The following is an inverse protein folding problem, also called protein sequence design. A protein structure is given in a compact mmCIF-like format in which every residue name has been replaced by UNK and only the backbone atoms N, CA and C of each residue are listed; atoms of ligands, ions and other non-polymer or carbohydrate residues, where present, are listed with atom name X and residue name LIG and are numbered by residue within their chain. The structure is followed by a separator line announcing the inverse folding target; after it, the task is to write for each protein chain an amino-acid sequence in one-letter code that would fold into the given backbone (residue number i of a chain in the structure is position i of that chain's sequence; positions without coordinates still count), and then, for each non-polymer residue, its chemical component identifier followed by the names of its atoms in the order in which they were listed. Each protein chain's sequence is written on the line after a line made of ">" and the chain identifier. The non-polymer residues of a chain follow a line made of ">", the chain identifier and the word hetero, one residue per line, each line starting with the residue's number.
data_IF_669705582781
#
_entry.id   IF_669705582781
#
_cell.length_a   1.000
_cell.length_b   1.000
_cell.length_c   1.000
_cell.angle_alpha   90.00
_cell.angle_beta   90.00
_cell.angle_gamma   90.00
#
_symmetry.space_group_name_H-M   'P 1'
#
loop_
_entity.id
_entity.type
_entity.pdbx_description
1 polymer ?
#
# COMPACT_ATOMS: atom_id res chain seq x y z
N UNK A 1 -34.97 26.72 -3.73
CA UNK A 1 -35.38 26.51 -5.08
C UNK A 1 -35.08 24.98 -5.47
N UNK A 2 -36.23 24.24 -6.26
CA UNK A 2 -36.15 22.95 -7.12
C UNK A 2 -35.13 22.77 -7.89
N UNK A 3 -34.55 21.47 -8.08
CA UNK A 3 -33.66 21.06 -8.97
C UNK A 3 -34.64 20.86 -10.31
N UNK A 4 -35.49 20.57 -10.38
CA UNK A 4 -36.39 20.66 -11.46
C UNK A 4 -36.24 21.49 -12.49
N UNK A 5 -36.27 22.74 -11.40
CA UNK A 5 -36.15 23.89 -12.51
C UNK A 5 -34.97 24.49 -12.80
N UNK A 6 -33.80 24.07 -11.82
CA UNK A 6 -32.38 24.37 -12.34
C UNK A 6 -32.28 23.16 -13.74
N UNK A 7 -32.41 22.49 -13.77
CA UNK A 7 -32.55 21.53 -15.08
C UNK A 7 -33.33 21.89 -16.15
N UNK A 8 -33.93 22.89 -16.09
CA UNK A 8 -33.93 23.55 -17.36
C UNK A 8 -33.00 24.72 -17.54
N UNK A 9 -32.00 25.17 -17.05
CA UNK A 9 -30.95 25.87 -17.26
C UNK A 9 -29.68 24.84 -17.52
N UNK A 10 -29.65 23.81 -17.07
CA UNK A 10 -28.16 22.98 -16.76
C UNK A 10 -28.65 21.87 -15.73
N UNK A 11 -28.82 20.37 -16.99
CA UNK A 11 -29.81 19.29 -16.79
C UNK A 11 -28.66 18.30 -16.15
N UNK A 12 -28.11 18.73 -15.30
CA UNK A 12 -26.61 17.98 -15.07
C UNK A 12 -27.35 17.90 -12.97
N UNK A 13 -28.56 18.34 -12.29
CA UNK A 13 -28.79 18.06 -11.06
C UNK A 13 -29.57 17.07 -11.05
N UNK A 14 -29.41 16.15 -9.79
CA UNK A 14 -30.56 15.08 -9.73
C UNK A 14 -32.19 15.25 -9.54
N UNK A 15 -32.86 14.82 -9.52
CA UNK A 15 -34.53 15.00 -9.79
C UNK A 15 -34.75 15.11 -8.57
N UNK A 16 -36.35 16.28 -8.45
CA UNK A 16 -37.16 15.96 -6.95
C UNK A 16 -35.97 16.26 -6.07
N UNK A 17 -34.87 17.41 -5.55
CA UNK A 17 -34.39 18.02 -4.93
C UNK A 17 -34.51 19.44 -4.44
N UNK A 18 -34.19 19.97 -3.57
CA UNK A 18 -34.50 20.95 -2.62
C UNK A 18 -33.46 21.72 -1.97
N UNK A 19 -32.94 22.96 -2.52
CA UNK A 19 -31.99 23.59 -2.18
C UNK A 19 -32.73 24.87 -1.02
N UNK A 20 -32.65 24.69 -0.03
CA UNK A 20 -32.64 26.32 1.00
C UNK A 20 -31.64 26.52 0.80
N UNK A 21 -31.63 28.24 0.66
CA UNK A 21 -30.52 29.02 0.09
C UNK A 21 -30.78 30.41 0.99
N UNK A 22 -29.44 30.96 2.11
CA UNK A 22 -29.34 31.80 2.09
C UNK A 22 -28.26 32.86 1.67
N UNK A 23 -28.25 33.68 1.16
CA UNK A 23 -27.22 34.60 1.18
C UNK A 23 -27.09 35.96 0.44
N UNK A 24 -26.44 36.85 0.65
CA UNK A 24 -25.92 38.33 -0.03
C UNK A 24 -25.32 37.89 -1.31
N UNK A 25 -26.24 37.95 -2.39
CA UNK A 25 -25.73 38.14 -3.93
C UNK A 25 -25.34 39.36 -4.30
N UNK A 26 -24.25 39.34 -4.88
CA UNK A 26 -23.46 40.86 -5.09
C UNK A 26 -22.50 40.80 -6.49
N UNK A 27 -23.15 41.51 -7.76
CA UNK A 27 -22.58 41.62 -9.28
C UNK A 27 -23.36 41.49 -10.24
N UNK A 28 -23.10 40.87 -11.47
CA UNK A 28 -23.47 40.77 -12.44
C UNK A 28 -23.85 39.42 -13.03
N UNK A 29 -24.86 38.98 -13.64
CA UNK A 29 -25.52 37.56 -13.84
C UNK A 29 -23.93 36.27 -14.26
N UNK A 30 -22.77 36.68 -14.73
CA UNK A 30 -21.82 36.01 -14.90
C UNK A 30 -20.72 36.87 -14.56
N UNK A 31 -20.66 37.15 -13.75
CA UNK A 31 -19.96 37.79 -12.64
C UNK A 31 -20.13 37.85 -11.24
N UNK A 32 -20.65 36.99 -10.40
CA UNK A 32 -21.14 37.64 -8.96
C UNK A 32 -20.55 36.30 -7.74
N UNK A 33 -20.44 37.23 -6.51
CA UNK A 33 -20.31 36.98 -5.14
C UNK A 33 -21.19 36.31 -4.29
N UNK A 34 -21.67 35.08 -3.64
CA UNK A 34 -22.50 34.80 -2.72
C UNK A 34 -21.46 35.61 -1.13
N UNK A 35 -21.90 36.21 -0.15
CA UNK A 35 -21.72 36.61 0.80
C UNK A 35 -22.47 35.70 1.69
N UNK A 36 -21.61 35.49 2.50
CA UNK A 36 -22.38 34.70 3.74
C UNK A 36 -23.83 33.26 3.08
N UNK A 37 -22.74 32.78 1.99
CA UNK A 37 -23.59 31.58 1.64
C UNK A 37 -23.95 30.61 2.62
N UNK A 38 -25.59 30.36 2.85
CA UNK A 38 -25.77 29.07 3.80
C UNK A 38 -26.76 28.32 2.55
N UNK A 39 -26.18 27.09 2.21
CA UNK A 39 -26.88 26.28 1.38
C UNK A 39 -27.30 24.80 1.90
N UNK A 40 -28.35 24.53 2.20
CA UNK A 40 -28.80 22.77 2.61
C UNK A 40 -29.42 22.37 1.82
N UNK A 41 -29.61 20.82 1.53
CA UNK A 41 -30.12 19.96 0.50
C UNK A 41 -31.20 19.25 1.42
N UNK A 42 -31.72 18.67 0.56
CA UNK A 42 -32.83 17.57 1.39
C UNK A 42 -32.27 16.80 2.51
N UNK A 43 -30.96 16.23 2.16
CA UNK A 43 -30.19 15.41 2.35
C UNK A 43 -29.00 15.84 3.59
N UNK A 44 -29.25 17.02 3.67
CA UNK A 44 -28.52 17.62 4.98
C UNK A 44 -27.75 17.94 4.20
N UNK A 45 -26.86 17.66 3.14
CA UNK A 45 -25.69 18.24 2.61
C UNK A 45 -25.54 19.91 2.78
N UNK A 46 -24.91 20.46 2.96
CA UNK A 46 -24.39 21.62 3.78
C UNK A 46 -23.15 22.47 3.36
N UNK A 47 -23.72 23.56 2.63
CA UNK A 47 -22.20 24.57 2.07
C UNK A 47 -22.46 26.16 2.93
N UNK A 48 -21.17 26.24 3.85
CA UNK A 48 -21.19 27.31 4.44
C UNK A 48 -20.26 28.74 4.10
N UNK A 49 -20.16 29.35 3.67
CA UNK A 49 -18.80 30.34 3.03
C UNK A 49 -19.01 31.43 2.01
N UNK A 50 -18.23 31.80 1.49
CA UNK A 50 -18.30 32.85 0.18
C UNK A 50 -17.67 32.36 -1.04
N UNK A 51 -18.43 32.06 -2.42
CA UNK A 51 -18.44 31.80 -3.71
C UNK A 51 -18.64 32.82 -4.51
N UNK A 52 -17.40 33.17 -5.54
CA UNK A 52 -17.14 33.93 -6.49
C UNK A 52 -17.28 33.22 -7.47
N UNK A 53 -18.50 33.55 -8.74
CA UNK A 53 -18.69 32.47 -9.87
C UNK A 53 -18.52 33.73 -11.18
N UNK A 54 -17.90 33.11 -12.00
CA UNK A 54 -17.72 33.97 -13.08
C UNK A 54 -17.86 33.04 -14.60
N UNK A 55 -18.47 33.94 -15.32
CA UNK A 55 -18.63 33.28 -16.83
C UNK A 55 -19.31 31.67 -16.89
N UNK A 56 -20.21 31.17 -15.31
CA UNK A 56 -21.18 29.65 -15.66
C UNK A 56 -21.99 29.55 -16.01
N UNK A 57 -22.48 30.56 -17.00
CA UNK A 57 -23.68 30.72 -18.05
C UNK A 57 -22.93 31.01 -19.87
N UNK A 58 -21.75 31.16 -19.73
CA UNK A 58 -21.47 31.64 -21.00
C UNK A 58 -21.10 30.23 -21.80
N UNK A 59 -21.45 30.64 -23.13
CA UNK A 59 -21.70 29.42 -24.20
C UNK A 59 -20.51 29.50 -24.80
N UNK A 60 -19.25 30.08 -24.67
CA UNK A 60 -18.26 29.43 -24.83
C UNK A 60 -17.65 28.57 -24.12
N UNK A 61 -17.05 27.45 -24.26
CA UNK A 61 -16.31 26.47 -23.37
C UNK A 61 -15.58 26.76 -22.89
N UNK A 62 -14.95 25.94 -21.28
CA UNK A 62 -13.91 26.15 -21.07
C UNK A 62 -13.60 27.40 -20.00
N UNK A 63 -14.66 28.29 -19.63
CA UNK A 63 -14.25 29.66 -19.87
C UNK A 63 -15.05 30.12 -18.11
N UNK A 64 -15.52 29.01 -17.46
CA UNK A 64 -15.86 29.23 -15.84
C UNK A 64 -15.25 29.33 -14.79
N UNK A 65 -15.50 30.04 -13.88
CA UNK A 65 -14.79 29.73 -12.75
C UNK A 65 -15.16 29.77 -11.35
N UNK A 66 -15.28 29.02 -10.73
CA UNK A 66 -16.04 29.17 -9.14
C UNK A 66 -14.58 29.10 -8.28
N UNK A 67 -14.40 30.00 -7.51
CA UNK A 67 -13.50 30.46 -5.99
C UNK A 67 -14.33 30.13 -5.02
N UNK A 68 -14.61 29.38 -4.82
CA UNK A 68 -14.71 29.20 -3.10
C UNK A 68 -13.55 29.57 -1.98
N UNK A 69 -14.12 29.87 -1.09
CA UNK A 69 -13.83 29.76 0.16
C UNK A 69 -14.68 29.65 1.64
N UNK A 70 -14.50 27.65 1.67
CA UNK A 70 -15.86 27.31 2.32
C UNK A 70 -15.25 27.53 4.44
N UNK A 71 -16.08 27.78 4.67
CA UNK A 71 -16.41 27.46 6.53
C UNK A 71 -16.70 26.26 6.59
N UNK A 72 -17.65 25.72 6.02
CA UNK A 72 -18.29 24.38 6.17
C UNK A 72 -18.71 24.00 4.25
N UNK A 73 -18.42 22.56 4.11
CA UNK A 73 -18.96 21.92 3.02
C UNK A 73 -18.91 20.64 3.87
N UNK A 74 -19.95 20.05 3.69
CA UNK A 74 -20.31 18.86 4.77
C UNK A 74 -21.60 18.00 3.61
N UNK A 75 -20.56 17.01 3.37
CA UNK A 75 -21.83 15.93 2.53
C UNK A 75 -21.11 14.30 2.88
N UNK A 76 -21.50 13.97 1.44
CA UNK A 76 -20.95 12.47 1.83
C UNK A 76 -20.79 12.10 0.18
N UNK A 77 -20.34 11.47 -0.66
CA UNK A 77 -20.14 10.73 -1.87
C UNK A 77 -21.67 10.60 -2.27
N UNK A 78 -22.21 9.94 -1.71
CA UNK A 78 -23.42 9.19 -2.20
C UNK A 78 -24.47 10.28 -2.22
N UNK A 79 -24.49 11.29 -1.46
CA UNK A 79 -24.92 12.84 -1.54
C UNK A 79 -24.96 13.69 -2.48
N UNK A 80 -23.39 13.79 -2.86
CA UNK A 80 -23.05 14.73 -4.13
C UNK A 80 -23.55 14.11 -4.98
N UNK A 81 -23.71 13.09 -5.25
CA UNK A 81 -24.13 11.87 -6.46
C UNK A 81 -25.51 11.93 -7.07
N UNK A 82 -26.34 12.14 -5.52
CA UNK A 82 -27.89 12.78 -5.48
C UNK A 82 -27.97 13.91 -5.82
N UNK A 83 -26.84 14.72 -5.52
CA UNK A 83 -27.10 16.29 -6.03
C UNK A 83 -26.75 16.68 -7.41
N UNK A 84 -25.38 15.77 -8.42
CA UNK A 84 -25.50 15.87 -9.29
C UNK A 84 -24.81 14.71 -10.22
N UNK A 85 -25.41 13.82 -10.31
CA UNK A 85 -25.28 12.81 -10.77
C UNK A 85 -24.09 12.20 -12.05
N UNK A 86 -24.48 13.28 -12.70
CA UNK A 86 -23.93 13.32 -14.27
C UNK A 86 -22.39 13.86 -14.32
N UNK A 87 -22.17 15.14 -12.95
CA UNK A 87 -20.79 15.60 -13.00
C UNK A 87 -20.15 14.89 -12.29
N UNK A 88 -20.85 14.78 -10.46
CA UNK A 88 -19.99 14.25 -9.51
C UNK A 88 -19.67 12.73 -9.58
N UNK A 89 -21.16 12.21 -9.82
CA UNK A 89 -21.34 10.79 -9.89
C UNK A 89 -20.77 10.16 -11.45
N UNK A 90 -20.07 10.52 -12.28
CA UNK A 90 -18.91 10.04 -13.23
C UNK A 90 -18.05 10.54 -13.28
N UNK A 91 -17.36 11.73 -12.69
CA UNK A 91 -16.15 12.22 -13.36
C UNK A 91 -15.60 12.00 -11.58
N UNK A 92 -16.27 11.52 -10.18
CA UNK A 92 -15.59 11.33 -8.92
C UNK A 92 -14.82 9.79 -8.97
N UNK A 93 -13.53 9.65 -8.47
CA UNK A 93 -13.28 8.32 -8.39
C UNK A 93 -13.91 7.60 -7.20
N UNK A 94 -15.00 6.36 -7.12
CA UNK A 94 -15.45 5.82 -6.35
C UNK A 94 -14.95 4.89 -5.02
N UNK A 95 -13.34 5.12 -5.24
CA UNK A 95 -13.06 5.06 -4.12
C UNK A 95 -13.40 6.19 -2.58
N UNK A 96 -13.64 7.40 -3.01
CA UNK A 96 -13.90 8.21 -2.67
C UNK A 96 -15.70 7.86 -1.95
N UNK A 97 -16.43 6.64 -2.02
CA UNK A 97 -17.20 5.90 -1.31
C UNK A 97 -16.99 5.79 0.15
N UNK A 98 -15.51 5.91 0.44
CA UNK A 98 -14.97 5.37 1.36
C UNK A 98 -15.16 6.31 2.55
N UNK A 99 -14.88 7.38 2.04
CA UNK A 99 -14.62 8.45 3.22
C UNK A 99 -15.70 8.47 3.91
N UNK A 100 -16.64 8.86 3.91
CA UNK A 100 -18.03 8.59 4.30
C UNK A 100 -18.76 9.53 4.37
N UNK A 101 -19.57 10.11 5.49
CA UNK A 101 -19.84 11.63 5.98
C UNK A 101 -18.20 12.41 6.10
N UNK A 102 -18.39 13.79 5.24
CA UNK A 102 -16.92 14.41 5.20
C UNK A 102 -17.07 15.84 5.63
N UNK A 103 -16.63 17.09 6.10
CA UNK A 103 -16.36 18.29 6.03
C UNK A 103 -15.32 18.43 6.01
N UNK A 104 -15.54 20.01 4.69
CA UNK A 104 -14.24 20.44 4.32
C UNK A 104 -13.98 21.94 4.49
N UNK A 105 -13.12 22.64 4.81
CA UNK A 105 -12.80 23.64 4.93
C UNK A 105 -11.62 24.40 4.48
N UNK A 106 -12.01 25.15 3.16
CA UNK A 106 -10.84 26.20 3.24
C UNK A 106 -11.18 26.65 1.82
N UNK A 107 -10.10 26.95 0.56
CA UNK A 107 -10.41 27.84 -0.30
C UNK A 107 -10.29 26.86 -1.50
N UNK A 108 -11.08 26.43 -2.82
CA UNK A 108 -11.16 26.11 -3.95
C UNK A 108 -11.11 27.05 -4.97
N UNK A 109 -10.43 26.85 -5.89
CA UNK A 109 -10.69 27.42 -7.09
C UNK A 109 -10.67 26.51 -8.51
N UNK A 110 -12.00 26.23 -8.58
CA UNK A 110 -12.48 25.40 -9.98
C UNK A 110 -12.43 25.74 -10.92
N UNK A 111 -11.74 25.49 -11.94
CA UNK A 111 -12.24 25.85 -13.66
C UNK A 111 -12.67 24.95 -14.35
N UNK A 112 -13.02 25.00 -15.81
CA UNK A 112 -12.82 23.89 -16.92
C UNK A 112 -12.21 22.78 -16.81
N UNK A 113 -10.53 23.22 -16.49
CA UNK A 113 -9.74 22.04 -16.57
C UNK A 113 -8.51 22.11 -15.00
N UNK A 114 -9.45 22.56 -14.63
CA UNK A 114 -8.51 23.03 -13.15
C UNK A 114 -9.12 23.03 -11.71
N UNK A 115 -8.00 22.67 -10.53
CA UNK A 115 -8.75 22.65 -9.31
C UNK A 115 -7.50 22.62 -8.84
N UNK A 116 -7.15 24.05 -8.62
CA UNK A 116 -6.68 24.66 -6.86
C UNK A 116 -7.14 24.85 -5.72
N UNK A 117 -6.59 23.42 -4.93
CA UNK A 117 -7.36 23.54 -3.43
C UNK A 117 -6.49 23.30 -2.30
N UNK A 118 -6.96 24.06 -1.74
CA UNK A 118 -6.10 23.93 -0.05
C UNK A 118 -7.18 24.37 1.05
N UNK A 119 -7.41 22.69 1.22
CA UNK A 119 -8.31 22.51 2.02
C UNK A 119 -8.02 21.33 3.56
N UNK A 120 -8.81 21.17 4.20
CA UNK A 120 -8.61 20.55 5.47
C UNK A 120 -10.04 19.91 5.44
N UNK A 121 -9.87 18.68 5.70
CA UNK A 121 -11.60 17.82 5.47
C UNK A 121 -11.13 16.55 6.75
N UNK A 122 -12.47 16.74 7.50
CA UNK A 122 -12.59 15.66 8.58
C UNK A 122 -13.73 14.48 7.93
N UNK A 123 -12.87 13.46 7.96
CA UNK A 123 -13.75 12.53 7.34
C UNK A 123 -14.10 11.45 8.40
N UNK A 124 -14.85 10.74 8.48
CA UNK A 124 -14.75 9.18 8.57
C UNK A 124 -13.90 8.28 8.93
N UNK A 125 -12.66 8.57 8.18
CA UNK A 125 -12.10 8.33 7.98
C UNK A 125 -10.73 9.19 9.00
N UNK A 126 -10.62 9.77 9.42
CA UNK A 126 -9.96 10.89 10.27
C UNK A 126 -9.65 12.38 9.67
N UNK A 127 -8.52 12.89 9.84
CA UNK A 127 -8.02 13.72 9.30
C UNK A 127 -7.30 14.29 8.30
N UNK A 128 -7.65 14.85 6.77
CA UNK A 128 -6.60 15.13 6.38
C UNK A 128 -6.64 17.08 5.67
N UNK A 129 -5.17 17.10 5.35
CA UNK A 129 -5.49 18.44 4.73
C UNK A 129 -4.27 18.73 3.76
N UNK A 130 -4.79 19.14 2.69
CA UNK A 130 -4.46 18.98 1.38
C UNK A 130 -3.89 20.32 0.18
N UNK A 131 -2.90 20.56 -0.01
CA UNK A 131 -2.20 21.57 -0.77
C UNK A 131 -2.27 21.14 -1.98
N UNK A 132 -3.33 20.63 -3.39
CA UNK A 132 -3.49 19.94 -4.32
C UNK A 132 -3.52 20.95 -5.63
N UNK A 133 -3.14 21.37 -6.75
CA UNK A 133 -3.35 21.63 -8.00
C UNK A 133 -3.61 20.00 -8.70
N UNK A 134 -4.44 20.12 -9.43
CA UNK A 134 -4.92 19.00 -10.18
C UNK A 134 -5.01 19.88 -11.60
N UNK A 135 -4.53 19.34 -13.22
CA UNK A 135 -5.47 19.92 -14.28
C UNK A 135 -5.71 18.34 -14.84
N UNK A 136 -6.13 18.72 -16.36
CA UNK A 136 -6.90 17.94 -17.15
C UNK A 136 -7.82 16.93 -16.31
N UNK A 137 -8.92 18.05 -16.01
CA UNK A 137 -9.93 17.19 -15.21
C UNK A 137 -11.22 16.56 -16.09
N UNK A 138 -11.00 16.84 -17.35
CA UNK A 138 -11.71 16.51 -19.09
C UNK A 138 -11.53 15.44 -18.53
N UNK A 139 -10.25 14.52 -18.34
CA UNK A 139 -9.80 13.66 -18.23
C UNK A 139 -9.57 13.05 -17.20
N UNK A 140 -10.62 12.59 -16.38
CA UNK A 140 -9.91 12.24 -15.05
C UNK A 140 -8.53 11.12 -14.76
N UNK A 141 -9.06 10.22 -15.87
CA UNK A 141 -8.11 8.82 -15.72
C UNK A 141 -6.87 9.33 -16.03
N UNK A 142 -6.31 10.27 -16.88
CA UNK A 142 -5.07 11.03 -17.51
C UNK A 142 -4.53 11.75 -16.46
N UNK A 143 -5.63 12.90 -15.13
CA UNK A 143 -5.79 14.17 -15.06
C UNK A 143 -4.03 13.82 -14.11
N UNK A 144 -3.30 15.25 -14.21
CA UNK A 144 -2.23 15.62 -13.75
C UNK A 144 -2.61 16.20 -11.90
N UNK A 145 -1.45 15.64 -11.29
CA UNK A 145 -1.64 16.52 -10.01
C UNK A 145 -0.43 16.67 -9.00
N UNK A 146 -0.29 17.81 -8.57
CA UNK A 146 0.76 18.45 -7.51
C UNK A 146 0.71 18.83 -6.62
N UNK A 147 1.04 18.77 -5.41
CA UNK A 147 0.77 19.50 -4.06
C UNK A 147 1.10 18.31 -2.76
N UNK A 148 0.90 18.56 -1.55
CA UNK A 148 1.07 18.26 -0.60
C UNK A 148 -0.15 18.08 0.11
N UNK A 149 -0.20 16.46 0.95
CA UNK A 149 -1.03 15.87 1.28
C UNK A 149 -0.74 15.58 3.21
N UNK A 150 -0.83 15.73 4.02
CA UNK A 150 -1.00 15.49 5.49
C UNK A 150 -1.68 14.71 6.28
N UNK A 151 -1.98 13.45 6.45
CA UNK A 151 -2.71 12.82 7.06
C UNK A 151 -2.75 13.27 8.83
N UNK A 152 -4.05 13.28 9.52
CA UNK A 152 -3.72 13.02 10.92
C UNK A 152 -4.31 11.84 11.56
N UNK A 153 -4.42 10.61 12.05
CA UNK A 153 -4.92 9.41 12.31
C UNK A 153 -6.00 9.17 11.08
N UNK A 154 -5.44 9.29 9.79
CA UNK A 154 -6.35 9.07 8.75
C UNK A 154 -6.57 7.40 8.10
N UNK A 155 -7.39 6.64 8.92
CA UNK A 155 -7.59 5.33 8.52
C UNK A 155 -7.33 4.91 6.75
N UNK A 156 -6.19 4.98 6.18
CA UNK A 156 -5.74 4.64 4.96
C UNK A 156 -5.99 2.99 4.49
N UNK A 157 -5.97 1.82 5.71
CA UNK A 157 -6.90 0.76 4.99
C UNK A 157 -8.32 1.03 4.27
N UNK A 158 -8.82 1.24 5.07
CA UNK A 158 -10.52 0.88 4.52
C UNK A 158 -10.37 1.91 3.57
N UNK A 159 -9.42 3.01 3.32
CA UNK A 159 -9.78 4.01 1.63
C UNK A 159 -9.13 2.96 0.98
N UNK A 160 -7.97 2.23 1.30
CA UNK A 160 -7.43 1.04 0.06
C UNK A 160 -7.90 0.15 -0.81
N UNK A 161 -8.41 -0.07 0.46
CA UNK A 161 -9.62 -1.86 0.63
C UNK A 161 -8.00 -2.84 1.45
N UNK A 162 -7.37 -2.48 2.50
CA UNK A 162 -5.84 -3.41 2.44
C UNK A 162 -6.20 -3.82 3.98
N UNK A 163 -7.15 -4.92 4.30
CA UNK A 163 -7.50 -4.95 5.97
C UNK A 163 -5.71 -5.33 6.77
N UNK A 164 -5.11 -5.23 6.23
CA UNK A 164 -3.98 -5.77 7.05
C UNK A 164 -2.92 -4.02 7.38
N UNK A 165 -3.44 -3.13 7.01
CA UNK A 165 -3.30 -1.29 7.23
C UNK A 165 -4.63 -0.80 7.90
N UNK A 166 -3.50 0.48 8.84
CA UNK A 166 -4.89 0.69 9.57
C UNK A 166 -4.87 1.98 9.42
N UNK A 167 -4.33 3.02 10.65
CA UNK A 167 -4.56 4.36 10.69
C UNK A 167 -2.72 4.81 9.97
N UNK A 168 -3.13 5.58 9.60
CA UNK A 168 -1.91 6.55 9.27
C UNK A 168 -1.80 8.05 9.35
N UNK A 169 -0.58 8.64 10.13
CA UNK A 169 -0.31 10.00 10.34
C UNK A 169 1.12 10.30 9.16
N UNK A 170 1.27 11.04 8.33
CA UNK A 170 1.80 11.27 7.59
C UNK A 170 1.71 12.94 6.86
N UNK A 171 3.03 13.24 6.30
CA UNK A 171 3.09 14.64 5.30
C UNK A 171 4.03 13.72 4.05
N UNK A 172 3.25 13.67 3.02
CA UNK A 172 3.51 13.44 1.96
C UNK A 172 3.54 14.60 0.76
N UNK A 173 4.85 14.78 0.20
CA UNK A 173 4.46 15.93 -1.72
C UNK A 173 4.73 14.40 -2.46
N UNK A 174 3.00 14.66 -3.38
CA UNK A 174 2.45 14.06 -5.03
C UNK A 174 3.23 15.07 -6.07
N UNK A 175 3.62 14.49 -6.60
CA UNK A 175 3.92 14.69 -8.06
C UNK A 175 3.49 13.39 -8.96
N UNK A 176 2.33 14.08 -9.96
CA UNK A 176 1.90 12.70 -10.77
C UNK A 176 1.08 12.91 -11.70
N UNK A 177 0.46 11.74 -12.17
CA UNK A 177 -1.04 11.77 -13.24
C UNK A 177 -1.80 10.61 -12.77
N UNK A 178 -2.96 10.62 -13.25
CA UNK A 178 -3.64 9.06 -12.82
C UNK A 178 -4.35 9.29 -11.33
N UNK A 179 -5.66 8.72 -11.31
CA UNK A 179 -6.34 8.67 -9.82
C UNK A 179 -6.69 6.61 -9.86
N UNK A 180 -5.99 6.15 -11.49
CA UNK A 180 -6.51 4.18 -11.56
C UNK A 180 -5.08 3.71 -11.82
N UNK A 181 -5.08 2.48 -11.21
CA UNK A 181 -3.96 1.20 -11.13
C UNK A 181 -3.07 1.69 -12.63
N UNK A 182 -4.48 1.74 -13.70
CA UNK A 182 -3.44 1.73 -14.91
C UNK A 182 -2.95 2.83 -15.61
N UNK A 183 -3.19 4.05 -14.95
CA UNK A 183 -2.58 5.39 -15.35
C UNK A 183 -1.61 5.87 -14.71
N UNK A 184 -1.12 5.31 -13.34
CA UNK A 184 -0.88 5.84 -12.41
C UNK A 184 0.96 6.19 -12.73
N UNK A 185 1.66 7.19 -12.54
CA UNK A 185 2.98 7.13 -12.92
C UNK A 185 3.02 8.96 -11.81
N UNK A 186 3.65 8.54 -10.24
CA UNK A 186 3.28 9.22 -9.47
C UNK A 186 4.67 9.48 -8.74
N UNK A 187 5.42 10.56 -8.22
CA UNK A 187 6.62 10.74 -7.64
C UNK A 187 5.72 11.04 -6.54
N UNK A 188 6.21 9.80 -5.58
CA UNK A 188 5.92 10.46 -3.68
C UNK A 188 6.93 10.70 -3.35
N UNK A 189 7.26 11.80 -2.43
CA UNK A 189 8.23 12.01 -0.95
C UNK A 189 7.23 12.33 0.64
N UNK A 190 8.22 11.98 1.29
CA UNK A 190 7.41 12.65 2.45
C UNK A 190 8.04 12.02 3.59
N UNK A 191 7.28 11.49 4.87
CA UNK A 191 7.89 11.15 6.25
C UNK A 191 6.28 10.84 6.73
N UNK A 192 6.30 9.59 7.66
CA UNK A 192 5.27 8.78 8.13
C UNK A 192 5.61 9.03 9.53
N UNK A 193 4.81 9.72 10.60
CA UNK A 193 4.83 9.44 11.92
C UNK A 193 4.54 8.62 11.99
N UNK A 194 3.24 8.05 11.82
CA UNK A 194 2.67 7.12 12.22
C UNK A 194 2.04 5.91 11.07
N UNK A 195 1.98 4.59 11.04
CA UNK A 195 1.46 3.58 10.50
C UNK A 195 0.99 2.33 11.28
N UNK A 196 -0.07 2.03 11.23
CA UNK A 196 -0.62 0.64 12.07
C UNK A 196 -0.61 0.04 10.71
N UNK A 197 0.29 -1.08 10.78
CA UNK A 197 0.40 -2.32 9.98
C UNK A 197 0.72 -3.26 11.09
N UNK A 198 0.35 -4.86 10.22
CA UNK A 198 0.36 -5.93 10.78
C UNK A 198 -0.05 -5.98 12.33
N UNK A 199 -0.76 -5.54 13.09
CA UNK A 199 -1.03 -5.00 14.53
C UNK A 199 0.33 -4.43 15.36
N UNK A 200 1.18 -3.67 14.87
CA UNK A 200 2.39 -2.66 15.30
C UNK A 200 1.78 -1.13 14.50
N UNK A 201 2.13 -0.32 15.08
CA UNK A 201 2.45 0.98 14.62
C UNK A 201 3.82 1.38 14.73
N UNK A 202 4.24 1.40 13.36
CA UNK A 202 5.43 1.78 12.74
C UNK A 202 5.49 3.60 12.76
N UNK A 203 6.88 4.05 13.68
CA UNK A 203 6.68 5.28 13.58
C UNK A 203 8.12 5.34 13.04
N UNK A 204 8.30 7.05 12.90
CA UNK A 204 9.42 7.73 12.39
C UNK A 204 9.88 7.01 10.78
N UNK A 205 8.72 7.30 9.61
CA UNK A 205 9.75 6.45 8.50
C UNK A 205 9.50 7.85 8.05
N UNK A 206 10.49 7.62 7.06
CA UNK A 206 10.93 8.92 5.95
C UNK A 206 11.10 7.89 4.42
N UNK A 207 10.05 8.37 3.04
CA UNK A 207 9.74 7.48 2.20
C UNK A 207 10.08 8.39 1.15
N UNK A 208 10.56 8.02 -0.47
CA UNK A 208 10.91 8.31 -1.42
C UNK A 208 10.99 7.06 -2.59
N UNK A 209 9.79 7.52 -3.47
CA UNK A 209 9.24 6.10 -4.42
C UNK A 209 8.52 6.33 -5.60
N UNK A 210 8.53 6.29 -6.89
CA UNK A 210 8.14 6.14 -7.74
C UNK A 210 6.98 5.23 -8.39
N UNK A 211 5.90 5.38 -8.16
CA UNK A 211 4.68 4.47 -8.55
C UNK A 211 4.50 4.96 -9.86
N UNK A 212 4.58 3.87 -10.84
CA UNK A 212 4.53 4.12 -12.26
C UNK A 212 4.33 2.40 -12.50
N UNK A 213 2.98 1.90 -12.97
CA UNK A 213 2.66 1.01 -13.24
C UNK A 213 2.70 0.73 -14.40
N UNK A 214 3.74 -0.74 -15.22
CA UNK A 214 3.93 -1.78 -13.95
C UNK A 214 5.52 -1.31 -13.37
N UNK A 215 6.06 -0.90 -13.08
CA UNK A 215 7.09 -0.64 -12.59
C UNK A 215 7.01 0.34 -10.94
N UNK A 216 7.26 -0.37 -10.46
CA UNK A 216 7.50 0.36 -8.71
C UNK A 216 9.08 0.19 -8.29
N UNK A 217 9.50 1.81 -7.78
CA UNK A 217 10.44 1.98 -6.97
C UNK A 217 10.53 2.56 -6.12
N UNK A 218 11.10 2.32 -4.51
CA UNK A 218 11.06 2.56 -3.48
C UNK A 218 11.90 2.54 -3.15
N UNK A 219 12.68 3.76 -1.90
CA UNK A 219 13.59 4.29 -0.79
C UNK A 219 12.60 4.26 0.41
N UNK A 220 12.73 3.59 1.30
CA UNK A 220 12.48 4.23 3.00
C UNK A 220 13.76 3.69 3.89
N UNK A 221 13.56 5.14 5.06
CA UNK A 221 14.43 4.63 5.80
C UNK A 221 13.31 4.71 7.01
N UNK A 222 13.67 4.12 8.36
CA UNK A 222 12.97 3.51 8.90
C UNK A 222 14.18 3.79 10.53
N UNK A 223 13.12 4.76 11.23
CA UNK A 223 14.20 4.84 12.54
C UNK A 223 13.14 4.50 14.17
N UNK A 224 12.22 3.40 13.37
CA UNK A 224 11.42 2.99 14.16
C UNK A 224 11.88 2.45 15.26
N UNK A 225 11.81 2.29 17.05
CA UNK A 225 11.99 1.84 17.95
C UNK A 225 12.48 0.21 17.78
N UNK A 226 11.93 -0.29 16.87
CA UNK A 226 11.77 -1.60 16.44
C UNK A 226 12.37 -2.34 15.26
N UNK A 227 12.10 -0.82 14.15
CA UNK A 227 12.80 -1.08 13.54
C UNK A 227 13.88 -0.09 12.70
N UNK A 228 15.12 -0.20 12.98
CA UNK A 228 15.82 0.21 11.79
C UNK A 228 16.66 -0.19 10.76
N UNK A 229 16.12 0.68 9.72
CA UNK A 229 16.40 -0.27 8.42
C UNK A 229 16.65 0.62 7.43
N UNK A 230 17.56 0.44 6.12
CA UNK A 230 17.58 1.70 5.07
C UNK A 230 16.87 0.35 3.79
N UNK A 231 16.03 0.48 3.27
CA UNK A 231 15.51 -0.24 1.84
C UNK A 231 14.97 0.43 0.88
N UNK A 232 15.86 -0.12 -0.52
CA UNK A 232 15.59 0.29 -1.66
C UNK A 232 15.11 -1.35 -2.15
N UNK A 233 14.00 -0.84 -3.10
CA UNK A 233 13.28 -1.81 -4.14
C UNK A 233 12.92 -0.94 -5.48
N UNK A 234 13.03 -2.29 -5.77
CA UNK A 234 12.37 -2.30 -7.64
C UNK A 234 11.43 -3.29 -7.66
N UNK A 235 10.05 -3.37 -8.43
CA UNK A 235 9.20 -4.43 -8.72
C UNK A 235 9.15 -4.03 -9.97
N UNK A 236 8.97 -4.85 -10.53
CA UNK A 236 8.66 -4.46 -12.49
C UNK A 236 7.82 -5.90 -13.28
N UNK A 237 7.20 -4.93 -13.13
CA UNK A 237 5.82 -6.40 -13.82
C UNK A 237 5.52 -6.08 -15.11
N UNK A 238 6.28 -5.74 -15.98
CA UNK A 238 6.05 -5.24 -16.91
C UNK A 238 5.58 -6.43 -18.73
N UNK A 239 6.98 -8.00 -17.83
CA UNK A 239 6.84 -8.78 -18.03
C UNK A 239 6.16 -10.01 -17.76
N UNK A 240 5.67 -10.89 -18.47
CA UNK A 240 4.99 -12.46 -17.97
C UNK A 240 5.40 -13.19 -16.39
N UNK A 241 6.45 -12.29 -16.32
CA UNK A 241 7.28 -13.04 -14.81
C UNK A 241 7.65 -11.78 -14.54
N UNK A 242 7.45 -11.60 -13.35
CA UNK A 242 7.73 -9.78 -11.94
C UNK A 242 9.15 -10.28 -12.01
N UNK A 243 10.06 -9.00 -12.00
CA UNK A 243 11.02 -9.00 -11.65
C UNK A 243 10.80 -8.08 -10.31
N UNK A 244 11.94 -8.51 -9.10
CA UNK A 244 12.23 -8.06 -8.14
C UNK A 244 13.65 -7.83 -7.80
N UNK A 245 13.90 -6.80 -7.27
CA UNK A 245 15.54 -6.67 -6.61
C UNK A 245 15.52 -5.54 -5.82
N UNK A 246 16.06 -5.81 -4.62
CA UNK A 246 15.62 -5.91 -3.45
C UNK A 246 17.07 -5.58 -2.29
N UNK A 247 17.06 -4.26 -2.05
CA UNK A 247 18.24 -3.80 -1.16
C UNK A 247 18.05 -3.65 0.10
N UNK A 248 18.28 -4.03 1.40
CA UNK A 248 17.73 -3.52 3.06
C UNK A 248 19.50 -3.90 3.68
N UNK A 249 19.63 -2.61 4.38
CA UNK A 249 20.31 -2.72 5.54
C UNK A 249 19.16 -2.42 6.83
N UNK A 250 19.50 -3.75 7.34
CA UNK A 250 18.84 -3.61 8.78
C UNK A 250 19.98 -3.66 10.01
N UNK A 251 19.77 -2.43 10.41
CA UNK A 251 20.64 -2.09 11.42
C UNK A 251 20.12 -2.90 12.92
N UNK A 252 18.92 -2.92 12.88
CA UNK A 252 17.86 -3.57 14.30
C UNK A 252 17.04 -3.67 13.78
N UNK A 253 16.07 -4.97 14.12
CA UNK A 253 14.95 -4.99 14.31
C UNK A 253 14.66 -6.55 14.83
N UNK A 254 13.00 -5.83 16.05
CA UNK A 254 12.74 -6.50 16.97
C UNK A 254 11.63 -7.49 16.16
N UNK A 255 11.61 -8.75 15.63
CA UNK A 255 11.22 -9.41 14.97
C UNK A 255 9.70 -9.97 15.80
N UNK A 256 9.97 -9.66 16.95
CA UNK A 256 8.85 -10.36 17.87
C UNK A 256 7.79 -9.48 18.46
N UNK A 257 8.63 -8.05 18.49
CA UNK A 257 7.62 -6.50 18.99
C UNK A 257 7.04 -6.48 17.22
N UNK A 258 7.32 -6.56 15.92
CA UNK A 258 7.07 -6.36 15.17
C UNK A 258 5.82 -7.40 14.31
N UNK A 259 5.50 -8.56 15.12
CA UNK A 259 5.25 -9.51 14.86
C UNK A 259 5.13 -10.13 13.92
N UNK A 260 6.88 -10.45 13.67
CA UNK A 260 7.21 -11.21 12.51
C UNK A 260 7.43 -12.20 13.15
N UNK A 261 8.35 -12.30 14.02
CA UNK A 261 8.85 -14.03 14.50
C UNK A 261 8.54 -13.86 15.89
N UNK A 262 7.37 -14.45 16.22
CA UNK A 262 6.71 -14.21 17.52
C UNK A 262 6.80 -16.22 18.49
N UNK A 263 7.80 -16.59 17.89
CA UNK A 263 8.09 -18.33 18.75
C UNK A 263 9.13 -17.96 19.45
N UNK A 264 9.76 -17.04 19.93
CA UNK A 264 10.35 -16.38 21.23
C UNK A 264 9.98 -15.14 21.64
N UNK A 265 9.98 -15.16 22.95
CA UNK A 265 10.16 -13.64 23.65
C UNK A 265 11.20 -12.61 23.12
N UNK A 266 12.16 -12.86 22.91
CA UNK A 266 13.45 -12.07 21.92
C UNK A 266 13.63 -12.32 20.52
N UNK A 267 13.56 -11.67 19.88
CA UNK A 267 14.10 -12.05 18.34
C UNK A 267 14.42 -10.23 17.38
N UNK A 268 15.53 -10.74 17.77
CA UNK A 268 16.14 -9.48 17.40
C UNK A 268 17.08 -9.78 16.35
N UNK A 269 17.01 -8.91 15.53
CA UNK A 269 18.16 -9.66 13.82
C UNK A 269 18.88 -8.23 13.16
N UNK A 270 20.13 -8.72 12.55
CA UNK A 270 20.35 -7.32 12.02
C UNK A 270 20.97 -7.71 10.71
N UNK A 271 21.08 -7.39 9.69
CA UNK A 271 21.51 -8.24 8.51
C UNK A 271 21.54 -7.21 7.12
N UNK A 272 22.78 -7.68 6.16
CA UNK A 272 22.34 -7.32 4.94
C UNK A 272 21.84 -7.88 4.19
N UNK A 273 20.88 -7.50 3.32
CA UNK A 273 19.84 -8.76 2.65
C UNK A 273 19.95 -7.82 1.10
N UNK A 274 20.42 -8.38 -0.13
CA UNK A 274 20.48 -8.70 -1.37
C UNK A 274 19.80 -9.51 -1.88
N UNK A 275 18.48 -8.99 -2.52
CA UNK A 275 17.58 -9.62 -3.15
C UNK A 275 17.55 -9.52 -5.36
N UNK A 276 17.50 -10.68 -5.25
CA UNK A 276 17.28 -10.57 -7.12
C UNK A 276 16.71 -11.64 -7.69
N UNK A 277 15.10 -11.52 -7.80
CA UNK A 277 14.57 -12.76 -8.33
C UNK A 277 13.30 -12.71 -8.91
N UNK A 278 13.09 -13.84 -9.29
CA UNK A 278 11.74 -13.47 -10.82
C UNK A 278 10.43 -14.37 -10.21
N UNK A 279 9.56 -13.98 -10.17
CA UNK A 279 8.67 -15.21 -10.25
C UNK A 279 7.18 -14.54 -9.90
N UNK A 280 6.20 -14.72 -10.17
CA UNK A 280 4.94 -14.50 -10.23
C UNK A 280 4.14 -15.60 -8.57
N UNK A 281 4.70 -16.64 -8.32
CA UNK A 281 4.20 -17.02 -6.45
C UNK A 281 5.94 -17.29 -6.03
N UNK A 282 5.49 -17.82 -4.89
CA UNK A 282 6.57 -18.85 -4.36
C UNK A 282 7.06 -19.69 -4.71
N UNK A 283 6.49 -20.60 -5.28
CA UNK A 283 6.36 -21.86 -6.18
C UNK A 283 7.19 -21.81 -6.96
N UNK A 284 7.13 -20.41 -7.55
CA UNK A 284 7.29 -20.22 -8.99
C UNK A 284 9.11 -18.86 -9.02
N UNK A 285 9.21 -18.60 -8.10
CA UNK A 285 10.07 -17.62 -7.47
C UNK A 285 11.65 -18.61 -8.29
N UNK A 286 12.65 -17.57 -8.43
CA UNK A 286 13.88 -18.28 -8.93
C UNK A 286 14.89 -16.55 -8.71
N UNK A 287 16.39 -16.71 -8.69
CA UNK A 287 16.76 -15.86 -8.28
C UNK A 287 18.01 -16.53 -7.34
N UNK A 288 18.49 -15.00 -6.57
CA UNK A 288 19.89 -14.87 -5.68
C UNK A 288 18.54 -14.42 -4.35
N UNK A 289 19.44 -14.70 -2.94
CA UNK A 289 18.87 -13.91 -1.78
C UNK A 289 20.39 -13.87 -1.50
N UNK A 290 20.95 -12.95 -1.34
CA UNK A 290 22.35 -13.04 -0.10
C UNK A 290 21.88 -12.31 1.16
N UNK A 291 22.64 -12.71 1.72
CA UNK A 291 22.61 -12.26 3.96
C UNK A 291 23.78 -12.00 3.73
N UNK A 292 24.43 -10.84 4.53
CA UNK A 292 26.02 -10.78 5.25
C UNK A 292 25.70 -10.04 6.25
N UNK A 293 26.62 -10.29 6.91
CA UNK A 293 26.52 -9.57 8.56
C UNK A 293 25.47 -9.81 9.50
N UNK A 294 25.12 -11.33 9.11
CA UNK A 294 23.72 -11.86 9.63
C UNK A 294 24.03 -12.01 11.65
N UNK A 295 23.23 -11.67 12.07
CA UNK A 295 23.18 -11.74 13.53
C UNK A 295 21.76 -11.57 14.18
N UNK A 296 21.56 -12.65 14.43
CA UNK A 296 20.26 -13.17 15.40
C UNK A 296 20.41 -13.00 17.14
N UNK A 297 19.77 -12.71 17.86
CA UNK A 297 19.64 -13.10 19.25
C UNK A 297 18.31 -13.56 19.67
N UNK A 298 18.42 -14.41 19.90
CA UNK A 298 16.66 -15.17 21.09
C UNK A 298 17.00 -15.04 22.55
N UNK A 299 15.97 -15.52 22.89
CA UNK A 299 16.00 -15.75 24.88
C UNK A 299 17.05 -16.71 25.12
N UNK A 300 17.96 -17.23 24.75
CA UNK A 300 18.73 -17.87 25.15
C UNK A 300 20.42 -17.50 24.99
N UNK A 301 20.12 -17.10 23.77
CA UNK A 301 22.13 -17.00 22.90
C UNK A 301 21.70 -15.67 21.81
N UNK A 302 22.75 -15.35 21.37
CA UNK A 302 23.07 -14.69 20.46
C UNK A 302 24.06 -15.21 19.42
N UNK A 303 24.13 -14.87 18.01
CA UNK A 303 24.14 -16.01 17.07
C UNK A 303 24.94 -14.95 15.76
N UNK A 304 25.90 -14.71 15.40
CA UNK A 304 26.88 -14.49 14.25
C UNK A 304 26.56 -15.62 13.19
N UNK A 305 26.72 -15.34 11.93
CA UNK A 305 26.67 -16.03 10.67
C UNK A 305 27.87 -15.50 9.98
N UNK A 306 28.42 -16.28 9.23
CA UNK A 306 28.90 -16.21 7.90
C UNK A 306 28.16 -15.44 6.55
N UNK A 307 28.47 -14.80 5.55
CA UNK A 307 27.89 -15.25 4.73
C UNK A 307 26.96 -16.31 4.34
N UNK A 308 25.55 -16.10 3.49
CA UNK A 308 24.72 -16.49 3.83
C UNK A 308 23.99 -16.17 2.18
N UNK A 309 24.39 -17.44 0.73
CA UNK A 309 23.58 -17.09 -0.31
C UNK A 309 22.97 -18.40 -0.54
N UNK A 310 21.45 -17.63 -1.07
CA UNK A 310 20.43 -19.04 -1.56
C UNK A 310 20.55 -18.97 -2.56
N UNK A 311 20.45 -19.62 -3.65
CA UNK A 311 19.97 -19.33 -5.30
C UNK A 311 18.84 -20.91 -5.46
N UNK A 312 18.10 -20.05 -6.15
CA UNK A 312 16.73 -21.20 -7.04
C UNK A 312 16.91 -20.58 -8.11
N UNK A 313 16.94 -21.98 -8.80
CA UNK A 313 16.85 -22.10 -10.30
C UNK A 313 15.63 -23.17 -10.64
N UNK A 314 15.51 -23.13 -12.07
CA UNK A 314 14.61 -24.28 -12.87
C UNK A 314 15.73 -24.32 -13.90
N UNK A 315 15.38 -25.61 -14.52
CA UNK A 315 15.97 -26.11 -15.44
C UNK A 315 15.18 -26.39 -16.43
N UNK A 316 15.37 -27.38 -17.87
CA UNK A 316 14.86 -27.12 -18.88
C UNK A 316 13.44 -27.51 -18.49
N UNK A 317 13.43 -29.06 -17.94
CA UNK A 317 12.36 -29.85 -17.63
C UNK A 317 11.53 -29.40 -16.72
N UNK A 318 11.58 -28.42 -16.16
CA UNK A 318 10.60 -27.16 -15.05
C UNK A 318 11.33 -27.71 -13.73
N UNK A 319 11.86 -28.35 -13.59
CA UNK A 319 12.59 -29.04 -12.00
C UNK A 319 13.68 -27.86 -11.16
N UNK A 320 13.09 -27.90 -10.27
CA UNK A 320 13.80 -26.43 -9.35
C UNK A 320 14.88 -26.98 -8.50
N UNK A 321 16.19 -26.33 -8.56
CA UNK A 321 17.16 -26.67 -7.72
C UNK A 321 17.23 -25.52 -6.85
N UNK A 322 17.02 -25.52 -5.43
CA UNK A 322 17.56 -24.59 -4.17
C UNK A 322 19.06 -25.13 -3.90
N UNK A 323 19.51 -24.10 -3.88
CA UNK A 323 21.50 -24.40 -3.56
C UNK A 323 21.40 -23.74 -2.70
N UNK A 324 21.81 -23.95 -0.77
CA UNK A 324 21.93 -22.90 0.06
C UNK A 324 23.54 -23.27 0.40
N UNK A 325 24.32 -22.32 0.39
CA UNK A 325 26.12 -22.00 0.75
C UNK A 325 26.09 -21.03 1.52
N UNK A 326 26.77 -21.49 2.84
CA UNK A 326 27.33 -20.95 4.16
C UNK A 326 28.32 -21.60 5.00
N UNK A 327 29.19 -20.97 5.37
CA UNK A 327 30.15 -21.83 6.10
C UNK A 327 29.90 -22.53 6.96
N UNK A 328 28.70 -21.40 7.72
CA UNK A 328 28.52 -22.04 9.50
C UNK A 328 27.30 -21.62 9.48
N UNK A 329 25.96 -22.18 9.00
CA UNK A 329 24.46 -22.10 8.92
C UNK A 329 24.15 -23.28 8.23
N UNK A 330 23.96 -23.23 6.65
CA UNK A 330 23.83 -24.43 6.16
C UNK A 330 24.30 -24.69 4.61
N UNK A 331 25.24 -25.85 4.53
CA UNK A 331 25.63 -26.11 2.80
C UNK A 331 24.95 -27.38 2.16
N UNK A 332 24.19 -26.92 0.98
CA UNK A 332 23.70 -27.67 0.25
C UNK A 332 22.80 -27.29 -1.18
N UNK A 333 22.07 -28.54 -1.10
CA UNK A 333 20.92 -28.24 -2.35
C UNK A 333 19.82 -29.39 -1.97
N UNK A 334 18.53 -28.79 -2.88
CA UNK A 334 17.35 -29.20 -3.23
C UNK A 334 17.22 -29.28 -3.97
N UNK A 335 16.80 -30.59 -4.81
CA UNK A 335 16.21 -30.33 -6.10
C UNK A 335 14.95 -31.23 -6.62
N UNK A 336 13.87 -30.74 -7.27
CA UNK A 336 12.75 -31.35 -7.63
C UNK A 336 11.49 -30.78 -7.91
N UNK A 337 10.59 -31.30 -7.63
CA UNK A 337 9.04 -30.86 -7.57
C UNK A 337 8.54 -30.75 -6.86
N UNK A 338 8.20 -29.48 -5.83
CA UNK A 338 7.49 -29.40 -4.88
C UNK A 338 6.93 -28.45 -4.62
N UNK A 339 5.97 -28.25 -3.51
CA UNK A 339 5.28 -26.54 -2.84
C UNK A 339 5.43 -26.43 -1.89
N UNK A 340 5.95 -25.04 -1.74
CA UNK A 340 6.75 -24.55 -0.08
C UNK A 340 5.35 -25.05 0.79
N UNK A 341 4.52 -24.48 0.41
CA UNK A 341 3.48 -24.63 1.51
C UNK A 341 2.79 -26.06 1.83
N UNK A 342 3.55 -27.27 1.22
CA UNK A 342 3.48 -28.37 1.46
C UNK A 342 4.61 -29.53 1.97
N UNK A 343 5.39 -28.72 2.13
CA UNK A 343 6.99 -29.37 2.08
C UNK A 343 6.94 -29.55 4.08
N UNK A 344 6.64 -28.91 5.03
CA UNK A 344 6.62 -29.47 6.07
C UNK A 344 5.81 -30.70 6.30
N UNK A 345 4.30 -31.47 5.40
CA UNK A 345 3.70 -32.28 5.07
C UNK A 345 4.39 -33.33 4.26
N UNK A 346 4.88 -33.18 3.70
CA UNK A 346 5.95 -34.21 2.56
C UNK A 346 7.19 -34.19 3.76
N UNK A 347 7.42 -33.60 4.15
CA UNK A 347 8.83 -34.05 5.29
C UNK A 347 7.73 -34.79 6.52
N UNK A 348 6.83 -34.67 7.41
CA UNK A 348 5.44 -35.27 7.99
C UNK A 348 5.32 -36.80 7.80
N UNK A 349 5.11 -36.80 5.99
CA UNK A 349 4.95 -37.79 5.31
C UNK A 349 6.01 -38.74 5.45
N UNK A 350 7.22 -38.26 4.94
CA UNK A 350 8.51 -38.96 4.72
C UNK A 350 9.03 -40.01 6.42
N UNK A 351 8.65 -39.10 7.34
CA UNK A 351 9.15 -39.75 8.71
C UNK A 351 8.33 -40.58 9.07
N UNK A 352 7.15 -40.02 9.31
CA UNK A 352 5.87 -40.50 9.82
C UNK A 352 5.57 -42.18 8.91
N UNK A 353 6.11 -42.36 8.30
CA UNK A 353 5.96 -43.67 7.12
C UNK A 353 6.52 -44.97 7.65
N UNK A 354 7.97 -43.86 8.43
CA UNK A 354 8.55 -44.92 8.91
C UNK A 354 7.58 -46.20 10.38
N UNK A 355 6.34 -45.34 10.89
CA UNK A 355 5.65 -45.76 12.18
C UNK A 355 4.38 -46.29 11.71
N UNK A 356 4.32 -47.68 12.38
CA UNK A 356 2.46 -48.48 11.80
C UNK A 356 1.36 -48.07 12.03
N UNK A 357 1.64 -46.53 12.95
CA UNK A 357 0.15 -46.12 13.06
C UNK A 357 0.32 -44.47 12.55
N UNK A 358 0.93 -44.25 11.78
CA UNK A 358 1.08 -42.77 10.81
C UNK A 358 -0.04 -42.61 10.00
N UNK A 359 -1.30 -41.80 10.16
CA UNK A 359 -2.21 -41.45 9.30
C UNK A 359 -1.46 -40.28 8.25
N UNK A 360 -0.80 -40.48 6.70
CA UNK A 360 -0.47 -39.75 6.03
C UNK A 360 -1.13 -38.33 5.87
N UNK A 361 -0.76 -37.39 5.64
CA UNK A 361 -1.44 -36.18 5.66
C UNK A 361 -1.92 -36.08 3.91
N UNK A 362 -2.88 -35.73 3.55
CA UNK A 362 -3.17 -35.38 1.98
C UNK A 362 -2.85 -34.11 1.28
N UNK A 363 -1.35 -34.63 0.25
CA UNK A 363 -0.62 -34.60 -0.65
C UNK A 363 -1.18 -34.26 -2.28
N UNK A 364 -0.90 -32.96 -2.83
CA UNK A 364 -0.58 -32.90 -4.09
C UNK A 364 -0.24 -34.25 -5.25
N UNK A 365 -0.55 -34.99 -5.67
CA UNK A 365 0.18 -35.97 -6.74
C UNK A 365 1.55 -35.41 -7.14
N UNK A 366 2.73 -36.44 -7.70
CA UNK A 366 3.50 -35.82 -8.51
C UNK A 366 4.82 -34.95 -7.68
N UNK A 367 4.64 -34.81 -6.69
CA UNK A 367 5.61 -33.74 -5.81
C UNK A 367 6.68 -34.91 -5.16
N UNK A 368 8.27 -34.25 -5.54
CA UNK A 368 9.57 -35.22 -5.20
C UNK A 368 10.24 -33.82 -4.72
N UNK A 369 10.96 -34.63 -3.93
CA UNK A 369 12.02 -33.92 -3.60
C UNK A 369 13.86 -34.47 -3.17
N UNK A 370 14.80 -34.24 -3.47
CA UNK A 370 15.61 -35.21 -3.60
C UNK A 370 16.97 -33.87 -2.74
N UNK A 371 17.10 -34.06 -1.62
CA UNK A 371 18.11 -33.46 -0.58
C UNK A 371 19.17 -33.56 -0.26
N UNK A 372 20.17 -32.77 0.04
CA UNK A 372 21.83 -33.41 0.02
C UNK A 372 21.95 -31.90 1.53
N UNK A 373 21.64 -31.99 2.56
CA UNK A 373 22.28 -30.73 3.55
C UNK A 373 23.20 -31.43 4.45
N UNK A 374 24.20 -30.60 4.72
CA UNK A 374 24.92 -30.12 5.84
C UNK A 374 24.11 -28.85 6.56
N UNK A 375 24.06 -29.73 7.90
CA UNK A 375 23.26 -28.51 8.87
C UNK A 375 24.58 -28.09 10.41
N UNK A 376 25.01 -27.09 10.17
CA UNK A 376 25.54 -26.66 11.54
C UNK A 376 24.89 -26.02 12.45
N UNK A 377 25.26 -27.26 13.79
CA UNK A 377 24.70 -26.74 15.10
C UNK A 377 23.94 -25.19 15.38
N UNK A 378 24.77 -23.88 15.25
CA UNK A 378 23.84 -22.70 15.47
C UNK A 378 22.81 -22.13 15.02
N UNK A 379 22.47 -22.67 14.00
CA UNK A 379 21.25 -22.17 13.20
C UNK A 379 19.96 -23.21 13.77
N UNK A 380 20.07 -23.78 14.19
CA UNK A 380 18.47 -24.74 14.88
C UNK A 380 19.37 -24.62 15.91
N UNK A 381 20.04 -23.79 17.03
CA UNK A 381 19.75 -23.64 18.02
C UNK A 381 19.00 -22.00 18.25
N UNK A 382 19.76 -21.62 17.25
CA UNK A 382 19.06 -19.93 16.86
C UNK A 382 17.78 -20.03 16.70
N UNK A 383 17.09 -20.89 15.60
CA UNK A 383 15.51 -20.57 15.17
C UNK A 383 15.07 -21.75 16.24
N UNK A 384 15.37 -23.15 16.52
CA UNK A 384 14.54 -23.50 17.46
C UNK A 384 15.57 -23.82 18.98
N UNK A 385 15.23 -23.28 20.19
CA UNK A 385 16.14 -23.15 21.13
C UNK A 385 16.27 -24.33 21.77
N UNK A 386 15.19 -25.18 21.68
CA UNK A 386 14.94 -26.10 22.40
C UNK A 386 15.15 -27.63 21.62
N UNK A 387 16.03 -27.75 20.61
CA UNK A 387 16.76 -28.63 19.43
C UNK A 387 17.67 -28.65 19.56
N UNK A 388 18.52 -29.24 19.53
CA UNK A 388 20.34 -29.73 19.49
C UNK A 388 20.21 -30.59 18.42
N UNK A 389 21.10 -30.59 17.47
CA UNK A 389 22.00 -30.74 16.43
C UNK A 389 23.42 -31.73 16.45
N UNK A 390 23.92 -32.07 16.21
CA UNK A 390 25.19 -32.13 16.00
C UNK A 390 25.92 -31.19 15.13
N UNK A 391 27.58 -30.86 15.37
CA UNK A 391 28.01 -30.34 14.38
C UNK A 391 28.32 -30.72 13.36
N UNK A 392 28.11 -30.90 12.08
CA UNK A 392 27.78 -31.52 10.63
C UNK A 392 27.02 -32.37 10.38
N UNK A 393 25.68 -32.47 11.55
CA UNK A 393 25.00 -33.59 10.63
C UNK A 393 24.71 -33.26 9.10
N UNK A 394 24.33 -34.19 8.50
CA UNK A 394 24.09 -34.29 7.38
C UNK A 394 22.87 -35.20 7.14
N UNK A 395 21.69 -34.42 6.17
CA UNK A 395 20.62 -34.81 5.71
C UNK A 395 20.37 -34.94 4.51
N UNK A 396 20.29 -36.53 4.22
CA UNK A 396 20.80 -36.94 2.86
C UNK A 396 19.09 -37.89 2.61
N UNK A 397 18.37 -37.27 1.61
CA UNK A 397 17.41 -38.37 1.42
C UNK A 397 17.02 -37.94 0.14
N UNK A 398 15.44 -38.97 -0.78
CA UNK A 398 14.90 -38.87 -1.33
C UNK A 398 13.69 -38.49 -0.80
N UNK A 399 12.58 -38.02 -1.36
CA UNK A 399 11.04 -37.97 -0.79
C UNK A 399 10.15 -38.05 -2.75
N UNK A 400 9.43 -39.38 -3.04
CA UNK A 400 8.51 -39.45 -3.79
C UNK A 400 6.98 -39.51 -3.49
#
# INVERSE_FOLDING_TARGET
>A
LSTNDLNFFYNEFGANNMFYINTHLKGTLNNFTTHNLMVTDKNNSQIIGNVTFKKLFSKVKDEFVINGNFDKLFSSFERLNKVMPRVLGKQLPTSLTRLGSFDINGTVLLTHVDIDAKVSVLSELGFLKSKLYINDLMNIDKATYKGTVLFDKFDIGTLLNEPDLGSISSSVEVDGRGFTKKYLDTDIKGTIASLFYNDYNYQNITIDGKLKMPYFKGYFNSNDPNLKMDFNGLVDLSSPVNNYNFNAHIDYANLQMLNIYTNDSISILKAVVDINASGNSIDKIYGTLDLKNLYYQNSKDFFFFDDFKLQSSFDETKERTITVESPDIVSGKVVGKFKFNQLQKLLENAVGSLYANYSPNKLEMNQYMIFDFAIYDKVVSALFPNVKVAENTRFKGEII
#
